data_IF_189984084572
#
_entry.id   IF_189984084572
#
_cell.length_a   1.000
_cell.length_b   1.000
_cell.length_c   1.000
_cell.angle_alpha   90.00
_cell.angle_beta   90.00
_cell.angle_gamma   90.00
#
_symmetry.space_group_name_H-M   'P 1'
#
loop_
_entity.id
_entity.type
_entity.pdbx_description
1 polymer ?
#
# COMPACT_ATOMS: atom_id res chain seq x y z
N UNK A 1 -10.72 -1.73 14.42
CA UNK A 1 -12.05 -1.23 13.92
C UNK A 1 -12.28 -2.29 12.93
N UNK A 2 -13.18 -2.86 12.29
CA UNK A 2 -13.71 -4.01 11.70
C UNK A 2 -12.81 -3.40 9.80
N UNK A 3 -12.09 -3.86 9.49
CA UNK A 3 -11.64 -3.42 8.12
C UNK A 3 -12.78 -3.96 6.91
N UNK A 4 -12.58 -3.19 6.20
CA UNK A 4 -13.77 -3.44 5.10
C UNK A 4 -12.84 -4.15 3.96
N UNK A 5 -12.85 -5.62 4.34
CA UNK A 5 -11.79 -5.96 2.67
C UNK A 5 -12.58 -6.81 1.56
N UNK A 6 -12.99 -5.56 0.64
CA UNK A 6 -14.37 -5.41 -0.55
C UNK A 6 -13.30 -6.34 -1.71
N UNK A 7 -12.11 -6.78 -1.72
CA UNK A 7 -11.49 -7.60 -2.35
C UNK A 7 -11.49 -8.79 -1.62
N UNK A 8 -11.80 -9.91 -0.63
CA UNK A 8 -11.32 -10.76 -0.05
C UNK A 8 -12.04 -11.87 -1.38
N UNK A 9 -13.14 -11.57 -1.96
CA UNK A 9 -13.79 -12.54 -3.18
C UNK A 9 -13.01 -12.48 -4.42
N UNK A 10 -12.26 -11.58 -4.69
CA UNK A 10 -11.46 -11.32 -5.69
C UNK A 10 -9.98 -11.75 -5.74
N UNK A 11 -9.42 -12.44 -6.51
CA UNK A 11 -8.11 -12.99 -6.66
C UNK A 11 -7.17 -12.12 -7.23
N UNK A 12 -7.62 -11.29 -7.99
CA UNK A 12 -7.15 -9.96 -8.93
C UNK A 12 -6.66 -8.85 -8.07
N UNK A 13 -7.49 -8.74 -6.92
CA UNK A 13 -7.23 -7.58 -5.97
C UNK A 13 -5.64 -7.89 -5.19
N UNK A 14 -4.84 -8.36 -5.42
CA UNK A 14 -3.29 -8.19 -4.82
C UNK A 14 -2.56 -7.66 -4.65
N UNK A 15 -2.60 -6.43 -4.60
CA UNK A 15 -1.55 -5.05 -4.40
C UNK A 15 -1.88 -4.12 -3.34
N UNK A 16 -0.82 -4.02 -2.49
CA UNK A 16 -0.72 -3.32 -2.19
C UNK A 16 0.29 -1.57 -2.17
N UNK A 17 0.07 -0.56 -1.49
CA UNK A 17 1.60 0.01 -1.27
C UNK A 17 2.11 0.33 0.28
N UNK A 18 3.22 0.64 0.02
CA UNK A 18 3.55 0.68 1.60
C UNK A 18 4.29 2.10 1.46
N UNK A 19 4.49 3.32 2.09
CA UNK A 19 5.34 4.47 2.10
C UNK A 19 6.35 4.21 3.37
N UNK A 20 7.16 3.89 3.59
CA UNK A 20 8.37 3.95 4.41
C UNK A 20 8.86 5.09 4.66
N UNK A 21 9.02 5.74 6.27
CA UNK A 21 9.78 6.67 6.34
C UNK A 21 11.23 7.20 5.89
N UNK A 22 12.06 5.60 5.47
CA UNK A 22 13.46 6.01 4.97
C UNK A 22 13.55 5.41 3.38
N UNK A 23 12.42 4.96 2.61
CA UNK A 23 12.11 4.81 1.24
C UNK A 23 13.10 4.07 1.02
N UNK A 24 13.16 2.80 1.50
CA UNK A 24 13.20 1.48 1.36
C UNK A 24 12.00 0.50 2.50
N UNK A 25 11.75 -0.56 2.16
CA UNK A 25 11.35 -1.59 3.18
C UNK A 25 12.45 -2.75 3.74
N UNK A 26 11.95 -2.94 5.15
CA UNK A 26 13.13 -4.00 5.40
C UNK A 26 12.93 -5.49 4.84
N UNK A 27 12.83 -6.00 5.67
CA UNK A 27 12.66 -7.91 5.07
C UNK A 27 10.79 -8.04 5.64
N UNK A 28 10.46 -7.63 6.17
CA UNK A 28 8.77 -7.42 6.40
C UNK A 28 8.52 -6.16 6.14
N UNK A 29 6.90 -6.35 6.50
CA UNK A 29 6.32 -5.10 6.86
C UNK A 29 5.82 -5.70 8.60
N UNK A 30 5.88 -3.99 9.27
CA UNK A 30 6.18 -4.66 10.29
C UNK A 30 5.63 -3.44 10.76
N UNK A 31 3.95 -4.04 11.86
CA UNK A 31 3.26 -2.98 11.90
C UNK A 31 2.46 -3.04 13.50
N UNK A 32 2.73 -2.30 14.24
CA UNK A 32 1.84 -2.19 15.68
C UNK A 32 0.17 -3.27 15.57
N UNK A 33 0.07 -4.38 16.31
CA UNK A 33 -0.95 -4.50 16.50
C UNK A 33 -1.80 -4.01 17.49
N UNK A 34 -3.73 -3.30 16.98
CA UNK A 34 -4.26 -2.68 18.24
C UNK A 34 -3.58 -3.75 19.78
N UNK A 35 -3.71 -2.69 20.85
CA UNK A 35 -3.68 -2.50 22.00
C UNK A 35 -4.94 -1.79 22.69
N UNK A 36 -5.52 -2.44 23.76
CA UNK A 36 -6.54 -1.74 24.25
C UNK A 36 -6.67 -0.52 24.46
N UNK A 37 -6.38 0.35 24.16
CA UNK A 37 -6.51 1.99 24.57
C UNK A 37 -6.72 2.38 22.93
N UNK A 38 -7.08 1.67 21.78
CA UNK A 38 -7.71 1.86 20.65
C UNK A 38 -7.27 3.69 19.94
N UNK A 39 -6.64 3.91 20.33
CA UNK A 39 -5.48 4.51 18.93
C UNK A 39 -4.52 3.98 17.89
N UNK A 40 -5.02 3.13 17.04
CA UNK A 40 -4.89 2.71 15.78
C UNK A 40 -5.41 2.75 14.83
N UNK A 41 -4.49 3.31 13.45
CA UNK A 41 -4.85 3.97 11.81
C UNK A 41 -4.80 1.88 11.30
N UNK A 42 -5.48 2.63 10.79
CA UNK A 42 -6.67 1.23 9.92
C UNK A 42 -5.16 0.77 8.87
N UNK A 43 -4.57 1.20 8.42
CA UNK A 43 -3.20 1.24 7.74
C UNK A 43 -2.59 -0.10 8.27
N UNK A 44 -2.54 0.09 9.53
CA UNK A 44 -1.71 -0.86 10.12
C UNK A 44 -2.26 -2.43 10.18
N UNK A 45 -3.36 -1.93 10.44
CA UNK A 45 -4.68 -3.15 10.45
C UNK A 45 -4.60 -4.29 9.30
N UNK A 46 -4.51 -3.61 7.73
CA UNK A 46 -4.36 -4.04 6.54
C UNK A 46 -2.91 -5.00 6.20
N UNK A 47 -1.80 -4.71 7.10
CA UNK A 47 -1.34 -5.86 7.14
C UNK A 47 -0.94 -7.59 7.33
N UNK A 48 -2.40 -7.50 8.36
CA UNK A 48 -3.05 -8.47 8.45
C UNK A 48 -4.07 -9.62 7.53
N UNK A 49 -4.08 -8.77 6.10
CA UNK A 49 -4.95 -8.54 5.43
C UNK A 49 -3.96 -9.30 3.78
N UNK A 50 -2.47 -8.94 4.06
CA UNK A 50 -1.64 -9.17 2.72
C UNK A 50 -1.70 -11.13 3.23
N UNK A 51 -1.48 -11.66 1.71
CA UNK A 51 -1.39 -13.05 1.36
C UNK A 51 0.42 -13.29 0.95
N UNK A 52 0.75 -13.89 0.59
CA UNK A 52 1.92 -14.51 0.24
C UNK A 52 1.51 -14.70 -1.38
N UNK A 53 2.77 -14.02 -2.14
CA UNK A 53 2.01 -13.42 -3.46
C UNK A 53 1.75 -12.53 -4.00
N UNK A 54 1.19 -11.40 -3.23
CA UNK A 54 0.66 -10.61 -3.31
C UNK A 54 1.96 -9.38 -3.66
N UNK A 55 1.36 -8.29 -4.34
CA UNK A 55 2.33 -7.40 -4.90
C UNK A 55 2.42 -6.03 -3.77
N UNK A 56 3.46 -5.38 -3.12
CA UNK A 56 3.81 -4.91 -2.57
C UNK A 56 4.81 -3.46 -3.66
N UNK A 57 4.19 -2.50 -3.70
CA UNK A 57 4.62 -1.12 -4.23
C UNK A 57 5.36 -0.34 -3.21
N UNK A 58 6.09 0.33 -3.60
CA UNK A 58 7.37 1.22 -2.67
C UNK A 58 7.01 2.75 -3.16
N UNK A 59 6.59 3.42 -2.39
CA UNK A 59 6.52 4.79 -2.40
C UNK A 59 7.35 5.53 -1.15
N UNK A 60 8.32 6.01 -2.53
CA UNK A 60 9.45 6.51 -2.01
C UNK A 60 9.79 7.75 -1.75
N UNK A 61 9.43 8.58 -0.61
CA UNK A 61 9.74 10.11 -0.09
C UNK A 61 10.54 10.64 0.11
N UNK A 62 11.66 9.79 -0.17
CA UNK A 62 13.07 10.22 -0.05
C UNK A 62 14.05 10.55 -1.42
N UNK A 63 13.63 10.71 -2.83
CA UNK A 63 13.55 10.74 -3.47
C UNK A 63 13.77 12.47 -3.93
N UNK A 64 14.57 12.66 -4.76
CA UNK A 64 14.42 14.25 -5.14
C UNK A 64 12.77 14.57 -5.46
N UNK A 65 12.19 13.80 -6.28
CA UNK A 65 10.81 13.91 -6.65
C UNK A 65 10.05 12.91 -6.34
N UNK A 66 9.14 12.39 -4.99
CA UNK A 66 8.64 11.35 -4.76
C UNK A 66 7.69 10.84 -5.74
N UNK A 67 7.88 9.67 -5.49
CA UNK A 67 7.03 8.62 -6.36
C UNK A 67 6.77 7.12 -5.93
N UNK A 68 6.23 6.51 -6.65
CA UNK A 68 6.07 4.95 -6.99
C UNK A 68 7.94 4.54 -7.38
N UNK A 69 8.39 3.91 -6.36
CA UNK A 69 10.20 3.91 -6.56
C UNK A 69 10.87 2.53 -6.60
N UNK A 70 9.91 1.31 -6.37
CA UNK A 70 9.96 -0.03 -6.09
C UNK A 70 9.14 -0.78 -5.95
N UNK A 71 9.31 -2.38 -6.11
CA UNK A 71 8.26 -3.38 -6.06
C UNK A 71 8.72 -4.71 -5.43
N UNK A 72 8.08 -5.38 -4.64
CA UNK A 72 8.82 -6.56 -4.61
C UNK A 72 7.56 -7.67 -4.24
N UNK A 73 7.67 -8.75 -2.70
CA UNK A 73 6.23 -9.80 -2.90
C UNK A 73 6.21 -9.84 -1.59
N UNK A 74 5.21 -10.09 -1.10
CA UNK A 74 4.17 -10.95 0.11
C UNK A 74 5.23 -12.40 0.35
N UNK A 75 5.62 -12.89 1.13
CA UNK A 75 6.18 -13.90 1.35
C UNK A 75 5.67 -15.18 2.13
N UNK A 76 5.08 -14.24 3.08
CA UNK A 76 4.48 -14.65 4.36
C UNK A 76 5.28 -15.79 5.15
N UNK A 77 4.88 -16.57 5.99
CA UNK A 77 3.81 -16.47 6.93
C UNK A 77 3.28 -15.29 7.71
N UNK A 78 2.14 -14.88 7.85
CA UNK A 78 1.76 -13.60 8.60
C UNK A 78 2.72 -14.18 9.93
N UNK A 79 3.29 -13.70 10.73
CA UNK A 79 3.63 -13.74 12.10
C UNK A 79 3.68 -12.80 12.80
N UNK A 80 3.60 -12.59 14.70
CA UNK A 80 3.36 -11.76 15.43
C UNK A 80 4.63 -12.08 16.20
N UNK A 81 5.10 -10.58 16.29
CA UNK A 81 6.20 -10.33 17.19
C UNK A 81 6.05 -9.41 18.80
N UNK A 82 6.42 -9.52 19.39
CA UNK A 82 6.52 -8.36 20.78
C UNK A 82 7.60 -7.40 20.73
N UNK A 83 7.56 -6.14 20.55
CA UNK A 83 8.05 -5.08 20.47
C UNK A 83 8.59 -4.45 21.89
N UNK A 84 9.02 -4.06 22.86
CA UNK A 84 9.27 -3.08 23.77
C UNK A 84 9.57 -1.40 23.17
N UNK A 85 8.22 -0.52 23.43
CA UNK A 85 8.26 0.39 23.29
C UNK A 85 8.10 1.17 24.15
N UNK A 86 9.29 1.93 25.08
CA UNK A 86 8.95 2.93 25.97
C UNK A 86 8.07 1.83 27.23
N UNK A 87 8.88 0.75 27.63
CA UNK A 87 8.61 0.21 28.48
C UNK A 87 7.11 -0.86 28.64
N UNK A 88 6.39 -1.03 27.57
CA UNK A 88 5.58 -1.28 26.97
C UNK A 88 5.62 -2.67 25.89
N UNK A 89 5.40 -3.71 26.29
CA UNK A 89 5.20 -4.76 25.30
C UNK A 89 4.22 -4.78 24.07
N UNK A 90 4.32 -4.42 22.95
CA UNK A 90 3.07 -4.21 22.14
C UNK A 90 3.46 -4.98 20.71
N UNK A 91 2.09 -5.77 20.92
CA UNK A 91 2.28 -6.93 19.55
C UNK A 91 2.32 -6.17 18.47
N UNK A 92 3.13 -6.42 17.28
CA UNK A 92 3.00 -6.36 15.91
C UNK A 92 3.10 -7.46 15.01
N UNK A 93 2.11 -7.24 14.17
CA UNK A 93 2.29 -8.15 12.50
C UNK A 93 3.54 -7.78 12.27
N UNK A 94 4.21 -9.18 11.81
CA UNK A 94 5.14 -8.94 10.85
C UNK A 94 4.71 -10.04 9.93
N UNK A 95 4.89 -9.45 8.47
CA UNK A 95 4.55 -9.86 7.02
C UNK A 95 6.06 -10.19 6.83
N UNK A 96 6.95 -10.97 6.51
CA UNK A 96 7.95 -11.13 5.14
C UNK A 96 7.53 -11.01 3.71
N UNK A 97 8.86 -10.17 3.46
CA UNK A 97 8.27 -9.66 2.45
C UNK A 97 10.07 -10.14 1.17
N UNK A 98 9.92 -10.16 0.21
CA UNK A 98 11.16 -10.02 -0.51
C UNK A 98 12.01 -9.10 -0.99
N UNK A 99 13.24 -8.80 -0.89
CA UNK A 99 13.58 -7.69 -1.58
C UNK A 99 13.16 -7.04 -2.40
N UNK A 100 13.14 -5.60 -2.60
CA UNK A 100 12.25 -4.80 -3.59
C UNK A 100 13.24 -4.61 -4.56
N UNK A 101 12.72 -4.71 -5.70
CA UNK A 101 13.06 -4.51 -7.09
C UNK A 101 13.12 -3.17 -7.65
N UNK A 102 13.94 -2.01 -7.71
CA UNK A 102 13.76 -0.77 -7.92
C UNK A 102 13.34 -0.45 -9.42
N UNK A 103 12.48 0.14 -9.78
CA UNK A 103 12.07 0.32 -11.06
C UNK A 103 13.32 1.52 -11.72
N UNK A 104 13.68 0.98 -12.90
CA UNK A 104 14.42 1.89 -14.53
C UNK A 104 13.89 3.10 -13.77
N UNK A 105 12.74 3.70 -13.79
CA UNK A 105 12.22 4.91 -13.78
C UNK A 105 10.96 5.53 -12.88
N UNK A 106 11.39 5.95 -11.73
CA UNK A 106 10.07 5.85 -10.72
C UNK A 106 8.36 6.78 -11.15
N UNK A 107 7.97 5.94 -11.37
CA UNK A 107 6.60 7.06 -11.39
C UNK A 107 6.22 8.36 -10.30
N UNK A 108 6.82 9.23 -10.80
CA UNK A 108 7.08 10.30 -9.73
C UNK A 108 5.31 11.37 -9.45
N UNK A 109 5.27 11.68 -8.20
CA UNK A 109 3.85 12.51 -8.16
C UNK A 109 3.31 13.65 -9.54
N UNK A 110 4.57 14.48 -9.41
CA UNK A 110 4.07 15.02 -10.62
C UNK A 110 3.55 14.48 -12.44
N UNK A 111 4.30 12.81 -12.65
CA UNK A 111 3.45 12.15 -13.32
C UNK A 111 2.21 11.44 -12.93
N UNK A 112 1.90 11.14 -11.93
CA UNK A 112 0.68 10.32 -11.58
C UNK A 112 -0.33 12.21 -11.89
N UNK A 113 0.03 12.49 -11.57
CA UNK A 113 -0.62 14.26 -11.59
C UNK A 113 -1.05 14.13 -12.83
N UNK A 114 -0.07 14.05 -13.86
CA UNK A 114 -0.78 13.99 -15.44
C UNK A 114 -1.75 13.07 -15.63
N UNK A 115 -1.88 12.12 -15.36
CA UNK A 115 -2.86 10.96 -15.23
C UNK A 115 -4.29 11.10 -13.89
N UNK A 116 -3.65 12.33 -13.53
CA UNK A 116 -4.80 12.27 -12.02
C UNK A 116 -6.42 12.09 -12.05
N UNK A 117 -6.69 12.50 -13.12
CA UNK A 117 -8.11 12.41 -13.86
C UNK A 117 -8.88 10.55 -13.70
N UNK A 118 -7.75 10.22 -14.58
CA UNK A 118 -7.83 8.45 -14.72
C UNK A 118 -7.82 7.89 -13.44
N UNK A 119 -6.88 8.06 -12.59
CA UNK A 119 -6.24 7.58 -10.99
C UNK A 119 -7.93 7.69 -10.47
N UNK A 120 -8.10 9.04 -10.46
CA UNK A 120 -9.46 9.40 -9.35
C UNK A 120 -10.93 8.63 -10.01
N UNK A 121 -10.84 8.68 -10.98
CA UNK A 121 -12.09 8.09 -11.81
C UNK A 121 -11.59 6.48 -11.60
N UNK A 122 -10.78 6.29 -11.24
CA UNK A 122 -10.47 4.39 -10.33
C UNK A 122 -11.17 4.39 -9.42
N UNK A 123 -10.23 5.29 -8.38
CA UNK A 123 -10.98 5.33 -6.96
C UNK A 123 -12.29 5.38 -6.78
N UNK A 124 -13.11 6.70 -7.97
CA UNK A 124 -14.82 6.86 -7.74
C UNK A 124 -15.23 5.37 -8.29
N UNK A 125 -14.54 5.14 -9.13
CA UNK A 125 -15.84 3.91 -9.22
C UNK A 125 -15.27 2.53 -8.48
N UNK A 126 -14.34 2.30 -7.59
CA UNK A 126 -14.36 1.56 -6.83
C UNK A 126 -14.94 1.91 -5.66
N UNK A 127 -14.93 2.99 -5.25
CA UNK A 127 -16.37 3.54 -3.77
C UNK A 127 -17.74 3.42 -4.17
N UNK A 128 -17.89 3.45 -5.41
CA UNK A 128 -19.38 3.31 -5.89
C UNK A 128 -19.59 1.88 -5.59
N UNK A 129 -19.04 0.72 -6.08
CA UNK A 129 -19.48 -0.65 -6.00
C UNK A 129 -18.95 -0.73 -4.39
N UNK A 130 -18.60 -0.40 -3.52
CA UNK A 130 -18.13 -0.95 -2.45
C UNK A 130 -18.47 0.04 -0.66
N UNK A 131 -19.72 -0.79 -0.40
CA UNK A 131 -19.56 -0.03 1.32
C UNK A 131 -19.10 0.21 1.98
N UNK A 132 -18.12 1.10 2.23
CA UNK A 132 -17.35 1.34 3.47
C UNK A 132 -15.85 2.02 2.44
N UNK A 133 -14.63 2.53 3.31
CA UNK A 133 -13.27 2.80 2.91
C UNK A 133 -13.06 1.57 2.07
N UNK A 134 -12.36 2.18 1.28
CA UNK A 134 -11.83 1.57 0.50
C UNK A 134 -10.44 1.62 0.15
N UNK A 135 -9.49 2.24 1.20
CA UNK A 135 -8.37 2.33 1.67
C UNK A 135 -7.23 2.67 0.36
N UNK A 136 -7.79 3.50 -0.27
CA UNK A 136 -7.15 3.94 -2.06
C UNK A 136 -5.94 4.66 -1.61
N UNK A 137 -4.57 4.53 -2.55
CA UNK A 137 -3.34 5.22 -2.05
C UNK A 137 -3.02 6.63 -2.59
N UNK A 138 -4.46 7.20 -2.87
CA UNK A 138 -3.86 8.16 -2.87
C UNK A 138 -5.37 9.13 -2.44
N UNK A 139 -5.18 10.41 -2.33
CA UNK A 139 -6.16 11.56 -1.53
C UNK A 139 -6.11 12.76 -2.60
N UNK A 140 -7.19 13.24 -2.54
CA UNK A 140 -7.47 15.02 -3.34
C UNK A 140 -8.24 14.37 -4.62
N UNK A 141 -7.78 15.82 -5.59
CA UNK A 141 -8.43 16.05 -6.77
C UNK A 141 -7.33 15.66 -7.76
N UNK A 142 -7.59 14.98 -9.48
CA UNK A 142 -6.63 15.22 -10.03
C UNK A 142 -5.33 16.00 -10.31
N UNK A 143 -5.60 17.36 -9.49
CA UNK A 143 -4.71 18.43 -9.86
C UNK A 143 -3.96 18.69 -8.27
N UNK A 144 -4.73 17.98 -7.52
CA UNK A 144 -3.98 18.28 -5.69
C UNK A 144 -3.58 16.39 -5.62
N UNK A 145 -3.72 15.81 -6.16
CA UNK A 145 -3.44 14.28 -5.78
C UNK A 145 -1.76 14.53 -5.06
N UNK A 146 -2.09 13.18 -3.85
CA UNK A 146 -1.38 13.19 -3.04
C UNK A 146 -1.50 11.88 -2.79
N UNK A 147 0.12 10.98 -1.98
CA UNK A 147 -0.57 9.77 -1.18
C UNK A 147 -0.98 9.89 -0.38
N UNK A 148 -2.03 9.19 0.70
CA UNK A 148 -2.62 8.76 1.46
C UNK A 148 -1.41 8.49 2.53
N UNK A 149 -1.43 9.66 3.63
CA UNK A 149 -1.15 9.59 4.76
C UNK A 149 -1.58 8.31 6.13
N UNK A 150 -0.50 6.97 5.18
CA UNK A 150 -1.22 5.62 5.52
C UNK A 150 0.26 4.69 5.67
N UNK A 151 0.54 4.41 6.40
CA UNK A 151 1.38 2.85 6.13
C UNK A 151 1.00 2.09 5.34
N UNK A 152 0.23 1.39 5.41
CA UNK A 152 -0.57 0.77 4.28
C UNK A 152 -1.68 0.82 3.82
N UNK A 153 -1.69 0.56 2.22
CA UNK A 153 -3.12 0.96 1.30
C UNK A 153 -3.29 -0.09 0.82
N UNK A 154 -4.43 -0.01 -0.04
CA UNK A 154 -5.08 -1.01 -0.66
C UNK A 154 -4.63 -0.12 -1.96
N UNK A 155 -4.23 -1.33 -2.85
CA UNK A 155 -4.15 -0.77 -4.27
C UNK A 155 -5.17 -1.62 -5.48
N UNK A 156 -6.22 -0.74 -5.71
CA UNK A 156 -6.73 -1.90 -6.76
C UNK A 156 -6.63 -2.01 -8.27
N UNK A 157 -6.94 -3.50 -8.82
CA UNK A 157 -6.26 -3.88 -10.01
C UNK A 157 -6.29 -2.80 -11.24
N UNK A 158 -7.36 -2.53 -11.20
CA UNK A 158 -7.67 -1.07 -12.24
C UNK A 158 -6.13 -0.29 -12.13
N UNK A 159 -5.77 -0.15 -10.77
CA UNK A 159 -4.88 1.51 -11.17
C UNK A 159 -3.64 0.79 -10.93
N UNK A 160 -3.40 -0.62 -11.48
CA UNK A 160 -1.94 -1.22 -11.21
C UNK A 160 -2.33 -1.18 -12.66
N UNK A 161 -3.59 -1.95 -13.30
CA UNK A 161 -3.17 -1.82 -15.01
C UNK A 161 -3.41 0.09 -15.66
N UNK A 162 -3.96 0.75 -15.10
CA UNK A 162 -3.37 2.15 -15.55
C UNK A 162 -2.30 2.85 -15.44
N UNK A 163 -1.20 2.28 -14.32
CA UNK A 163 0.12 2.41 -14.13
C UNK A 163 0.61 1.19 -14.95
N UNK A 164 0.51 0.37 -15.50
CA UNK A 164 1.12 -0.57 -16.39
C UNK A 164 1.13 0.44 -17.72
N UNK A 165 -0.23 0.38 -18.02
CA UNK A 165 -0.30 1.37 -19.29
C UNK A 165 -0.21 2.44 -19.83
N UNK A 166 0.12 3.34 -18.78
CA UNK A 166 0.86 4.73 -19.05
C UNK A 166 2.22 4.72 -18.47
N UNK A 167 2.80 3.74 -17.99
CA UNK A 167 4.12 3.78 -17.53
C UNK A 167 5.57 2.89 -17.74
N UNK A 168 4.68 1.85 -18.51
CA UNK A 168 5.46 0.57 -19.05
C UNK A 168 5.82 -0.15 -18.49
N UNK A 169 5.69 -0.62 -17.12
CA UNK A 169 5.55 -1.62 -16.38
C UNK A 169 5.02 -3.00 -16.50
N UNK A 170 5.18 -3.71 -16.53
CA UNK A 170 4.74 -5.37 -16.36
C UNK A 170 5.08 -5.98 -15.45
N UNK A 171 4.14 -5.97 -14.61
CA UNK A 171 4.54 -6.57 -13.16
C UNK A 171 3.84 -8.32 -13.27
N UNK A 172 5.23 -8.97 -13.25
CA UNK A 172 4.38 -10.25 -13.43
C UNK A 172 3.22 -10.92 -13.13
N UNK A 173 2.14 -11.03 -13.88
CA UNK A 173 0.93 -10.91 -13.38
C UNK A 173 0.80 -12.50 -13.28
#
# INVERSE_FOLDING_TARGET
>A
MTINDWWREHPEERYWMIAPSRGIVGDALSAPKAADDRRFEWSHELVGFTEPGDTLFVWDRTLPVPGIAAWGRVLGPLGEETRDRRGDDLPHWRMPISDTLRLASPITLPSLRRVGSEIVSVRDRVEALTEGPVYFPFIGSAETLAPAPAYLTKVPRDLVALLSSRFGFEFAL
#
